data_IF_665652633234
#
_entry.id   IF_665652633234
#
_cell.length_a   1.000
_cell.length_b   1.000
_cell.length_c   1.000
_cell.angle_alpha   90.00
_cell.angle_beta   90.00
_cell.angle_gamma   90.00
#
_symmetry.space_group_name_H-M   'P 1'
#
loop_
_entity.id
_entity.type
_entity.pdbx_description
1 polymer ?
#
# COMPACT_ATOMS: atom_id res chain seq x y z
N UNK A 1 -33.23 76.09 8.88
CA UNK A 1 -33.38 74.55 9.12
C UNK A 1 -33.91 73.71 8.11
N UNK A 2 -32.90 73.01 7.50
CA UNK A 2 -33.52 72.12 6.21
C UNK A 2 -32.17 71.28 6.37
N UNK A 3 -32.17 70.13 5.78
CA UNK A 3 -31.50 68.72 5.31
C UNK A 3 -30.87 67.95 6.64
N UNK A 4 -31.35 66.99 7.03
CA UNK A 4 -30.93 65.58 7.51
C UNK A 4 -31.84 64.57 7.63
N UNK A 5 -32.62 64.03 6.12
CA UNK A 5 -33.21 62.90 6.23
C UNK A 5 -32.97 62.50 4.76
N UNK A 6 -31.91 61.85 4.77
CA UNK A 6 -31.77 60.30 3.62
C UNK A 6 -30.50 59.21 3.70
N UNK A 7 -29.90 59.20 4.59
CA UNK A 7 -28.91 58.45 4.72
C UNK A 7 -28.80 57.38 5.08
N UNK A 8 -30.22 56.55 6.04
CA UNK A 8 -30.44 55.14 6.40
C UNK A 8 -31.02 54.66 5.72
N UNK A 9 -31.87 54.91 4.44
CA UNK A 9 -32.39 54.40 3.76
C UNK A 9 -30.78 53.67 2.35
N UNK A 10 -29.81 54.13 2.00
CA UNK A 10 -28.96 53.94 1.59
C UNK A 10 -27.69 52.82 2.06
N UNK A 11 -28.06 52.94 3.34
CA UNK A 11 -27.04 51.66 3.82
C UNK A 11 -28.20 50.33 4.18
N UNK A 12 -29.40 50.52 4.01
CA UNK A 12 -29.85 49.00 4.25
C UNK A 12 -30.31 48.48 3.20
N UNK A 13 -29.95 49.36 1.43
CA UNK A 13 -30.12 48.68 0.40
C UNK A 13 -29.01 48.08 0.31
N UNK A 14 -27.78 48.89 0.24
CA UNK A 14 -26.70 48.68 -0.07
C UNK A 14 -26.40 47.48 0.99
N UNK A 15 -26.30 47.11 2.06
CA UNK A 15 -25.70 46.14 2.69
C UNK A 15 -27.41 44.87 2.31
N UNK A 16 -28.39 44.89 1.65
CA UNK A 16 -29.08 43.65 1.29
C UNK A 16 -28.87 43.57 -0.13
N UNK A 17 -28.05 44.42 -1.43
CA UNK A 17 -26.99 44.44 -2.53
C UNK A 17 -26.03 43.44 -1.94
N UNK A 18 -25.54 43.70 -1.37
CA UNK A 18 -24.25 43.01 -1.06
C UNK A 18 -24.44 41.55 -0.44
N UNK A 19 -25.36 40.99 0.39
CA UNK A 19 -25.99 39.88 1.17
C UNK A 19 -26.39 38.97 -0.45
N UNK A 20 -27.17 39.53 -1.06
CA UNK A 20 -27.95 39.29 -2.21
C UNK A 20 -26.64 39.15 -3.30
N UNK A 21 -25.70 39.57 -3.43
CA UNK A 21 -24.78 39.62 -4.39
C UNK A 21 -23.73 38.24 -4.23
N UNK A 22 -23.37 38.18 -2.94
CA UNK A 22 -23.11 37.07 -2.40
C UNK A 22 -23.59 35.95 -2.52
N UNK A 23 -24.90 35.95 -2.01
CA UNK A 23 -25.65 34.23 -2.39
C UNK A 23 -26.28 34.25 -3.32
N UNK A 24 -25.92 35.29 -4.84
CA UNK A 24 -25.47 34.88 -6.27
C UNK A 24 -24.31 34.25 -6.76
N UNK A 25 -23.30 34.69 -6.04
CA UNK A 25 -22.10 34.40 -6.18
C UNK A 25 -21.72 33.10 -5.38
N UNK A 26 -22.50 32.65 -4.61
CA UNK A 26 -22.03 30.90 -4.16
C UNK A 26 -23.11 30.45 -4.39
N UNK A 27 -24.35 30.50 -4.86
CA UNK A 27 -25.37 29.49 -5.95
C UNK A 27 -24.57 29.73 -7.59
N UNK A 28 -24.01 30.68 -7.94
CA UNK A 28 -23.36 30.18 -9.17
C UNK A 28 -22.06 30.24 -8.95
N UNK A 29 -21.24 29.75 -7.55
CA UNK A 29 -20.41 28.75 -7.39
C UNK A 29 -20.74 27.05 -7.66
N UNK A 30 -22.09 27.32 -6.73
CA UNK A 30 -22.43 25.86 -6.70
C UNK A 30 -22.82 25.19 -8.22
N UNK A 31 -23.09 26.51 -9.33
CA UNK A 31 -23.72 25.98 -10.55
C UNK A 31 -22.47 25.42 -11.42
N UNK A 32 -21.14 25.41 -10.90
CA UNK A 32 -19.85 25.19 -11.73
C UNK A 32 -19.55 23.42 -11.58
N UNK A 33 -19.92 23.28 -10.46
CA UNK A 33 -19.40 21.72 -10.10
C UNK A 33 -20.66 20.62 -10.98
N UNK A 34 -20.28 19.48 -11.06
CA UNK A 34 -21.08 18.13 -11.13
C UNK A 34 -20.99 17.18 -9.91
N UNK A 35 -21.80 16.30 -9.92
CA UNK A 35 -21.29 15.16 -9.47
C UNK A 35 -21.10 13.65 -10.49
N UNK A 36 -20.46 12.94 -9.90
CA UNK A 36 -19.68 11.67 -10.75
C UNK A 36 -20.04 10.15 -9.46
N UNK A 37 -21.11 9.48 -9.46
CA UNK A 37 -21.21 8.51 -8.89
C UNK A 37 -20.24 7.20 -9.52
N UNK A 38 -19.61 6.32 -9.43
CA UNK A 38 -18.45 5.24 -9.63
C UNK A 38 -19.37 3.68 -8.98
N UNK A 39 -19.13 3.23 -9.88
CA UNK A 39 -19.60 1.57 -9.22
C UNK A 39 -18.29 1.09 -10.02
N UNK A 40 -17.78 -0.09 -9.49
CA UNK A 40 -16.37 -1.21 -9.71
C UNK A 40 -16.91 -2.42 -9.73
N UNK A 41 -17.11 -3.24 -10.88
CA UNK A 41 -17.78 -4.33 -11.16
C UNK A 41 -16.39 -5.04 -11.43
N UNK A 42 -15.99 -6.72 -10.85
CA UNK A 42 -15.51 -7.59 -11.74
C UNK A 42 -16.25 -8.71 -12.69
N UNK A 43 -16.10 -8.40 -13.78
CA UNK A 43 -16.74 -8.62 -15.36
C UNK A 43 -17.34 -9.82 -14.97
N UNK A 44 -16.39 -11.04 -14.47
CA UNK A 44 -16.32 -12.52 -14.05
C UNK A 44 -18.10 -12.73 -12.89
N UNK A 45 -17.68 -12.10 -12.31
CA UNK A 45 -19.05 -12.40 -11.08
C UNK A 45 -19.56 -11.69 -10.90
N UNK A 46 -19.93 -10.64 -11.70
CA UNK A 46 -21.03 -9.38 -11.67
C UNK A 46 -21.07 -8.47 -10.29
N UNK A 47 -20.04 -8.93 -9.30
CA UNK A 47 -20.34 -8.32 -8.03
C UNK A 47 -19.48 -6.77 -8.22
N UNK A 48 -20.12 -5.61 -7.18
CA UNK A 48 -18.57 -4.69 -6.75
C UNK A 48 -17.76 -5.26 -6.46
N UNK A 49 -16.63 -4.74 -6.35
CA UNK A 49 -15.05 -5.28 -6.21
C UNK A 49 -14.60 -4.16 -5.19
N UNK A 50 -14.01 -4.39 -4.63
CA UNK A 50 -12.56 -3.39 -3.53
C UNK A 50 -11.85 -3.43 -5.24
N UNK A 51 -11.55 -2.11 -5.31
CA UNK A 51 -10.46 -1.41 -6.28
C UNK A 51 -9.37 -0.55 -6.09
N UNK A 52 -8.43 0.11 -6.30
CA UNK A 52 -7.62 0.72 -6.08
C UNK A 52 -7.70 1.70 -8.01
N UNK A 53 -7.94 3.04 -7.64
CA UNK A 53 -8.16 4.03 -7.76
C UNK A 53 -7.55 5.53 -7.85
N UNK A 54 -7.47 6.11 -9.03
CA UNK A 54 -7.42 7.66 -8.65
C UNK A 54 -8.24 8.64 -9.91
N UNK A 55 -8.82 10.01 -9.30
CA UNK A 55 -9.20 10.44 -10.34
C UNK A 55 -8.37 11.89 -10.83
N UNK A 56 -7.73 11.81 -11.48
CA UNK A 56 -7.01 12.72 -11.99
C UNK A 56 -7.70 13.80 -13.04
N UNK A 57 -7.60 15.51 -12.62
CA UNK A 57 -7.72 16.30 -13.29
C UNK A 57 -6.87 16.55 -14.46
N UNK A 58 -7.29 16.57 -16.22
CA UNK A 58 -6.32 17.17 -17.14
C UNK A 58 -5.93 18.44 -16.91
N UNK A 59 -6.83 19.42 -16.33
CA UNK A 59 -6.24 20.51 -16.45
C UNK A 59 -4.77 20.69 -15.26
N UNK A 60 -4.57 20.29 -14.44
CA UNK A 60 -3.82 20.46 -13.31
C UNK A 60 -2.59 18.87 -13.19
N UNK A 61 -3.27 18.14 -13.71
CA UNK A 61 -2.55 16.58 -13.22
C UNK A 61 -2.27 16.14 -12.21
N UNK A 62 -3.14 16.53 -11.31
CA UNK A 62 -3.63 16.04 -9.56
C UNK A 62 -5.13 15.29 -9.28
N UNK A 63 -4.51 14.68 -8.60
CA UNK A 63 -5.76 13.80 -8.03
C UNK A 63 -6.40 14.52 -7.18
N UNK A 64 -8.16 13.89 -7.23
CA UNK A 64 -9.16 14.27 -6.48
C UNK A 64 -9.46 12.72 -5.62
N UNK A 65 -10.21 13.17 -4.43
CA UNK A 65 -10.89 11.78 -3.54
C UNK A 65 -12.28 12.35 -2.87
N UNK A 66 -13.30 11.10 -2.98
CA UNK A 66 -14.64 11.36 -2.11
C UNK A 66 -14.63 11.58 -1.41
N UNK A 67 -15.34 12.82 -0.45
CA UNK A 67 -16.61 12.85 -1.38
C UNK A 67 -16.64 14.26 -2.12
N UNK A 68 -15.42 15.21 -2.01
CA UNK A 68 -15.00 16.86 -2.60
C UNK A 68 -13.88 16.63 -3.14
N UNK A 69 -13.84 16.44 -4.68
CA UNK A 69 -13.02 16.54 -5.49
C UNK A 69 -12.55 17.82 -6.08
N UNK A 70 -12.86 19.34 -5.04
CA UNK A 70 -13.02 20.42 -5.57
C UNK A 70 -11.64 20.89 -5.05
N UNK A 71 -10.85 20.56 -4.20
CA UNK A 71 -9.46 20.53 -4.02
C UNK A 71 -8.76 18.97 -4.12
N UNK A 72 -7.39 19.32 -3.99
CA UNK A 72 -6.09 18.31 -3.87
C UNK A 72 -6.17 17.96 -2.69
N UNK A 73 -6.87 16.77 -2.40
CA UNK A 73 -6.28 16.34 -0.84
C UNK A 73 -4.97 15.71 -0.47
N UNK A 74 -4.40 16.18 0.59
CA UNK A 74 -3.46 15.59 1.39
C UNK A 74 -2.76 14.34 0.46
N UNK A 75 -1.68 14.00 0.59
CA UNK A 75 -1.26 12.24 0.57
C UNK A 75 -0.59 11.93 2.09
N UNK A 76 -0.46 10.78 1.86
CA UNK A 76 -0.28 9.93 3.54
C UNK A 76 1.01 9.76 3.13
N UNK A 77 1.95 10.27 3.95
CA UNK A 77 3.55 9.44 4.23
C UNK A 77 3.72 8.32 4.89
N UNK A 78 5.36 7.77 4.84
CA UNK A 78 5.49 7.01 6.26
C UNK A 78 4.98 6.91 7.38
N UNK A 79 5.64 8.10 7.93
CA UNK A 79 5.43 8.11 9.24
C UNK A 79 3.67 8.29 9.87
N UNK A 80 3.34 8.62 8.82
CA UNK A 80 1.53 8.51 8.97
C UNK A 80 0.65 7.19 9.03
N UNK A 81 1.78 6.17 8.97
CA UNK A 81 1.46 4.75 8.82
C UNK A 81 1.68 4.15 10.55
N UNK A 82 2.62 4.75 11.17
CA UNK A 82 3.04 4.46 12.02
C UNK A 82 2.08 4.75 13.50
N UNK A 83 0.92 5.50 13.64
CA UNK A 83 0.10 6.04 14.51
C UNK A 83 -0.85 6.80 13.51
N UNK A 84 -1.88 5.51 12.84
CA UNK A 84 -2.58 6.22 11.90
C UNK A 84 -3.90 6.35 12.14
N UNK A 85 -4.37 7.29 11.74
CA UNK A 85 -5.77 7.92 12.09
C UNK A 85 -6.89 6.75 11.64
N UNK A 86 -7.57 6.86 12.44
CA UNK A 86 -9.23 5.88 12.26
C UNK A 86 -9.70 5.82 11.46
N UNK A 87 -9.65 4.66 10.60
CA UNK A 87 -10.25 4.54 9.31
C UNK A 87 -11.48 3.68 9.83
N UNK A 88 -12.79 4.02 8.79
CA UNK A 88 -13.44 3.36 9.19
C UNK A 88 -14.30 2.27 7.51
N UNK A 89 -15.00 1.42 7.83
CA UNK A 89 -15.39 0.14 6.45
C UNK A 89 -16.22 1.57 5.44
N UNK A 90 -16.29 1.38 4.31
CA UNK A 90 -16.64 2.01 3.26
C UNK A 90 -15.66 3.66 2.93
N UNK A 91 -14.90 4.14 3.91
CA UNK A 91 -14.12 4.57 3.45
C UNK A 91 -13.00 4.85 2.58
N UNK A 92 -12.39 5.79 2.02
CA UNK A 92 -11.35 5.90 0.84
C UNK A 92 -9.82 5.47 1.62
N UNK A 93 -9.40 4.85 1.19
CA UNK A 93 -7.80 4.19 1.71
C UNK A 93 -6.93 5.28 1.44
N UNK A 94 -5.60 5.66 1.75
CA UNK A 94 -4.54 6.44 2.03
C UNK A 94 -4.26 6.90 0.43
N UNK A 95 -4.02 7.66 0.83
CA UNK A 95 -3.64 8.66 -0.79
C UNK A 95 -2.41 8.46 -1.06
N UNK A 96 -1.76 7.49 -1.89
CA UNK A 96 -0.42 7.16 -2.24
C UNK A 96 -0.17 8.02 -3.31
N UNK A 97 1.51 8.86 -3.27
CA UNK A 97 1.58 9.05 -4.46
C UNK A 97 2.93 7.74 -5.00
N UNK A 98 2.16 7.56 -6.17
CA UNK A 98 2.85 6.68 -7.37
C UNK A 98 4.17 7.16 -8.22
N UNK A 99 4.37 8.45 -8.21
CA UNK A 99 5.76 9.11 -8.87
C UNK A 99 5.83 10.26 -7.72
N UNK A 100 6.51 10.90 -8.45
CA UNK A 100 6.99 12.27 -7.70
C UNK A 100 8.25 12.24 -6.75
N UNK A 101 7.55 12.65 -4.86
CA UNK A 101 8.81 13.27 -3.99
C UNK A 101 9.38 11.70 -3.31
N UNK A 102 10.72 11.99 -3.66
CA UNK A 102 11.63 10.31 -3.30
C UNK A 102 13.12 10.40 -2.96
N UNK A 103 12.87 11.88 -2.29
CA UNK A 103 14.44 12.26 -1.98
C UNK A 103 14.80 12.15 -0.51
N UNK A 104 13.56 11.65 0.51
CA UNK A 104 13.80 11.60 1.73
C UNK A 104 12.97 10.38 2.36
N UNK A 105 12.48 9.39 1.82
CA UNK A 105 11.98 8.17 1.64
C UNK A 105 10.94 8.06 2.72
N UNK A 106 10.35 9.64 3.06
CA UNK A 106 9.03 9.72 3.68
C UNK A 106 7.91 9.66 3.15
N UNK A 107 8.08 9.94 1.67
CA UNK A 107 6.67 9.81 0.79
C UNK A 107 6.27 8.37 0.20
N UNK A 108 8.08 8.09 -0.74
CA UNK A 108 8.27 6.33 -0.80
C UNK A 108 9.46 6.21 -0.32
N UNK A 109 10.12 5.06 -1.27
CA UNK A 109 11.29 4.59 -1.43
C UNK A 109 12.37 5.27 -2.50
N UNK A 110 13.13 6.07 -2.09
CA UNK A 110 14.22 6.66 -3.08
C UNK A 110 14.24 5.83 -4.33
N UNK A 111 14.85 4.57 -4.36
CA UNK A 111 15.16 3.11 -5.02
C UNK A 111 13.75 3.42 -6.22
N UNK A 112 12.67 3.67 -6.27
CA UNK A 112 11.87 4.19 -7.63
C UNK A 112 12.91 5.09 -8.58
N UNK A 113 13.50 6.13 -7.84
CA UNK A 113 13.69 7.49 -8.59
C UNK A 113 12.78 8.39 -9.31
N UNK A 114 13.15 8.45 -10.40
CA UNK A 114 11.59 9.14 -11.39
C UNK A 114 10.24 7.82 -11.13
N UNK A 115 10.64 6.58 -11.64
CA UNK A 115 9.71 5.65 -11.89
C UNK A 115 8.62 5.40 -10.97
N UNK A 116 7.15 5.23 -11.63
CA UNK A 116 6.38 5.00 -10.91
C UNK A 116 6.71 3.77 -9.81
N UNK A 117 6.11 4.09 -8.76
CA UNK A 117 6.33 2.83 -7.97
C UNK A 117 5.18 1.53 -7.55
N UNK A 118 4.25 2.09 -8.45
CA UNK A 118 3.04 1.17 -8.35
C UNK A 118 3.01 0.30 -10.01
N UNK A 119 2.85 -0.62 -10.24
CA UNK A 119 3.31 -1.56 -11.88
C UNK A 119 2.01 -1.29 -12.43
N UNK A 120 2.56 -1.21 -14.17
CA UNK A 120 0.94 -0.82 -14.80
C UNK A 120 0.14 0.28 -14.91
N UNK A 121 0.52 1.25 -13.68
CA UNK A 121 -0.12 2.53 -13.53
C UNK A 121 -0.08 3.57 -13.84
N UNK A 122 -0.52 4.53 -14.22
CA UNK A 122 -0.48 6.02 -15.04
C UNK A 122 -0.53 7.06 -14.35
N UNK A 123 -1.57 6.97 -13.14
CA UNK A 123 -1.68 8.36 -12.65
C UNK A 123 -0.36 8.89 -11.08
N UNK A 124 -0.36 10.25 -10.97
CA UNK A 124 0.55 10.18 -9.99
C UNK A 124 0.12 10.05 -8.36
N UNK A 125 -1.51 9.61 -8.29
CA UNK A 125 -1.42 8.80 -6.80
C UNK A 125 -2.23 7.66 -7.05
N UNK A 126 -2.73 7.21 -6.02
CA UNK A 126 -3.75 6.06 -5.82
C UNK A 126 -4.31 5.63 -4.33
N UNK A 127 -5.74 5.17 -3.89
CA UNK A 127 -6.22 5.06 -3.12
C UNK A 127 -7.17 4.34 -3.59
N UNK A 128 -7.14 3.15 -1.94
CA UNK A 128 -8.45 2.33 -2.38
C UNK A 128 -9.88 2.61 -2.11
N UNK A 129 -10.75 2.03 -2.61
CA UNK A 129 -12.47 2.04 -2.52
C UNK A 129 -12.50 0.67 -2.16
N UNK A 130 -13.74 0.27 -1.39
CA UNK A 130 -14.30 -0.86 -1.08
C UNK A 130 -15.91 -0.90 -1.26
N UNK A 131 -16.62 0.15 -1.98
CA UNK A 131 -17.90 0.11 -2.05
C UNK A 131 -18.15 1.66 -3.31
N UNK A 132 -19.59 1.25 -3.92
CA UNK A 132 -19.68 2.42 -4.93
C UNK A 132 -19.68 3.96 -3.84
N UNK A 133 -19.16 4.81 -4.73
CA UNK A 133 -18.96 6.00 -4.00
C UNK A 133 -19.29 6.92 -5.06
N UNK A 134 -19.72 8.61 -4.36
CA UNK A 134 -20.07 9.57 -5.21
C UNK A 134 -18.52 10.88 -4.79
N UNK A 135 -18.63 11.67 -5.95
CA UNK A 135 -17.72 12.84 -5.89
C UNK A 135 -18.25 13.93 -6.30
N UNK A 136 -18.03 14.65 -5.77
CA UNK A 136 -18.28 16.33 -6.41
C UNK A 136 -17.18 16.47 -7.67
N UNK A 137 -16.93 17.08 -8.64
CA UNK A 137 -15.92 17.81 -9.18
C UNK A 137 -16.87 19.22 -9.99
N UNK A 138 -15.58 20.24 -10.21
CA UNK A 138 -15.34 21.24 -10.88
C UNK A 138 -16.00 20.74 -12.49
N UNK A 139 -16.58 21.24 -12.97
CA UNK A 139 -16.65 21.23 -14.53
C UNK A 139 -15.28 21.35 -15.43
N UNK A 140 -14.96 20.25 -15.89
CA UNK A 140 -13.64 20.29 -16.64
C UNK A 140 -13.39 18.30 -16.86
N UNK A 141 -11.81 18.44 -17.77
CA UNK A 141 -11.54 16.87 -18.17
C UNK A 141 -11.10 16.61 -16.96
N UNK A 142 -11.99 14.51 -16.68
CA UNK A 142 -11.02 13.92 -15.49
C UNK A 142 -10.51 12.98 -16.66
N UNK A 143 -9.58 12.09 -15.58
CA UNK A 143 -9.38 10.49 -16.26
C UNK A 143 -9.93 9.70 -14.52
N UNK A 144 -10.45 8.73 -15.02
CA UNK A 144 -10.49 7.59 -13.68
C UNK A 144 -9.60 6.87 -14.02
N UNK A 145 -8.77 6.47 -13.28
CA UNK A 145 -7.77 4.98 -12.99
C UNK A 145 -8.34 4.07 -12.21
N UNK A 146 -8.75 2.86 -12.79
CA UNK A 146 -8.74 1.75 -11.72
C UNK A 146 -8.17 0.47 -11.85
N UNK A 147 -7.60 0.26 -11.33
CA UNK A 147 -6.90 -1.13 -10.87
C UNK A 147 -7.10 -1.92 -9.86
N UNK A 148 -7.16 -3.46 -9.97
CA UNK A 148 -7.21 -4.52 -8.97
C UNK A 148 -6.10 -5.38 -8.69
N UNK A 149 -4.70 -5.63 -8.15
CA UNK A 149 -3.58 -6.31 -8.16
C UNK A 149 -3.22 -6.23 -9.80
N UNK A 150 -2.17 -7.37 -10.21
CA UNK A 150 -1.73 -7.57 -11.43
C UNK A 150 -2.60 -8.49 -12.02
N UNK A 151 -3.22 -9.21 -11.71
CA UNK A 151 -4.62 -10.14 -12.21
C UNK A 151 -5.49 -9.68 -13.20
N UNK A 152 -5.40 -8.50 -13.01
CA UNK A 152 -6.74 -7.60 -14.15
C UNK A 152 -5.71 -6.51 -15.06
N UNK A 153 -6.68 -6.36 -15.86
CA UNK A 153 -6.30 -5.10 -17.01
C UNK A 153 -6.75 -4.00 -16.16
N UNK A 154 -5.42 -2.64 -15.93
CA UNK A 154 -6.21 -1.99 -15.51
C UNK A 154 -7.13 -1.13 -16.43
N UNK A 155 -7.87 0.22 -15.87
CA UNK A 155 -8.84 0.71 -16.54
C UNK A 155 -8.52 2.07 -16.58
N UNK A 156 -8.32 3.22 -17.85
CA UNK A 156 -8.11 4.63 -17.54
C UNK A 156 -9.21 4.97 -18.90
N UNK A 157 -10.20 5.89 -18.04
CA UNK A 157 -10.53 6.68 -18.96
C UNK A 157 -11.23 7.76 -18.73
N UNK A 158 -10.93 8.86 -19.62
CA UNK A 158 -11.39 10.01 -19.94
C UNK A 158 -12.68 10.90 -19.78
N UNK A 159 -13.13 11.27 -19.48
CA UNK A 159 -14.46 12.09 -19.46
C UNK A 159 -14.51 13.52 -18.69
N UNK A 160 -15.72 13.99 -19.12
CA UNK A 160 -15.57 14.95 -19.27
C UNK A 160 -16.86 15.58 -18.18
N UNK A 161 -17.12 16.55 -17.14
CA UNK A 161 -18.37 16.65 -16.01
C UNK A 161 -18.69 17.95 -16.20
N UNK A 162 -19.93 18.13 -17.00
CA UNK A 162 -20.65 19.51 -16.88
C UNK A 162 -21.07 19.82 -15.68
N UNK A 163 -21.40 21.54 -15.60
CA UNK A 163 -21.89 22.20 -14.77
C UNK A 163 -22.93 21.69 -14.38
N UNK A 164 -23.24 21.43 -12.71
CA UNK A 164 -24.78 20.66 -12.70
C UNK A 164 -25.30 19.27 -12.51
N UNK A 165 -23.90 18.41 -13.80
CA UNK A 165 -24.33 17.17 -14.05
C UNK A 165 -24.23 16.51 -12.89
N UNK A 166 -25.24 14.79 -13.19
CA UNK A 166 -25.20 14.25 -12.44
C UNK A 166 -24.86 12.72 -13.42
N UNK A 167 -23.44 12.60 -13.06
CA UNK A 167 -23.10 11.21 -14.03
C UNK A 167 -22.86 10.30 -13.17
N UNK A 168 -23.33 8.75 -13.89
CA UNK A 168 -23.46 7.67 -13.10
C UNK A 168 -22.23 6.90 -13.87
N UNK A 169 -21.32 5.77 -13.80
CA UNK A 169 -19.78 5.43 -14.27
C UNK A 169 -19.89 4.19 -13.96
N UNK A 170 -20.13 3.23 -14.52
CA UNK A 170 -19.90 1.77 -14.08
C UNK A 170 -18.18 1.58 -14.92
N UNK A 171 -17.08 0.90 -13.97
CA UNK A 171 -15.87 -0.01 -14.43
C UNK A 171 -16.49 -1.20 -14.46
N UNK A 172 -16.12 -1.94 -15.55
CA UNK A 172 -15.82 -3.15 -15.67
C UNK A 172 -13.99 -4.04 -15.14
N UNK A 173 -13.97 -4.28 -14.43
CA UNK A 173 -12.63 -4.95 -14.49
C UNK A 173 -12.85 -6.25 -15.13
N UNK A 174 -12.13 -6.26 -16.09
CA UNK A 174 -11.79 -7.44 -17.15
C UNK A 174 -10.13 -8.02 -16.15
N UNK A 175 -10.42 -9.44 -15.77
CA UNK A 175 -8.98 -10.63 -15.65
C UNK A 175 -8.72 -10.84 -16.50
N UNK A 176 -7.42 -11.10 -16.64
CA UNK A 176 -6.43 -11.99 -17.64
C UNK A 176 -5.77 -12.93 -17.05
N UNK A 177 -5.84 -13.51 -15.99
CA UNK A 177 -5.62 -14.71 -15.20
C UNK A 177 -6.01 -14.78 -13.97
N UNK A 178 -6.53 -15.99 -13.53
CA UNK A 178 -7.31 -16.06 -12.20
C UNK A 178 -6.19 -17.39 -11.38
N UNK A 179 -4.70 -16.54 -10.89
CA UNK A 179 -3.96 -18.00 -9.86
C UNK A 179 -5.01 -18.72 -9.56
N UNK A 180 -6.00 -18.08 -8.16
CA UNK A 180 -6.30 -18.92 -7.06
C UNK A 180 -7.59 -20.03 -7.94
N UNK A 181 -7.68 -19.88 -8.91
CA UNK A 181 -8.61 -20.90 -9.43
C UNK A 181 -7.57 -21.91 -9.90
N UNK A 182 -6.28 -21.66 -10.22
CA UNK A 182 -5.61 -22.58 -11.01
C UNK A 182 -4.93 -23.23 -9.28
N UNK A 183 -4.74 -22.83 -8.16
CA UNK A 183 -4.66 -23.48 -6.71
C UNK A 183 -3.00 -22.29 -6.29
N UNK A 184 -2.86 -21.42 -7.02
CA UNK A 184 -1.81 -20.61 -6.99
C UNK A 184 -2.18 -19.03 -5.89
N UNK A 185 -1.63 -18.94 -4.89
CA UNK A 185 -2.21 -17.37 -4.25
C UNK A 185 -1.06 -16.35 -3.95
N UNK A 186 -1.39 -15.55 -3.96
CA UNK A 186 -0.48 -13.96 -4.08
C UNK A 186 -0.30 -13.95 -2.43
N UNK A 187 0.76 -13.47 -2.35
CA UNK A 187 1.35 -13.11 -1.10
C UNK A 187 2.24 -11.93 -1.47
N UNK A 188 2.31 -11.20 -0.59
CA UNK A 188 2.96 -9.79 0.14
C UNK A 188 3.63 -9.79 1.42
N UNK A 189 4.93 -10.61 1.56
CA UNK A 189 5.53 -11.12 2.93
C UNK A 189 6.21 -10.14 3.76
N UNK A 190 5.92 -8.56 2.88
CA UNK A 190 7.11 -7.60 3.95
C UNK A 190 5.95 -6.43 3.67
N UNK A 191 4.36 -6.29 4.92
CA UNK A 191 3.80 -4.69 4.76
C UNK A 191 4.25 -4.67 6.46
N UNK A 192 4.54 -3.31 6.95
CA UNK A 192 4.47 -2.15 7.67
C UNK A 192 3.24 -2.06 8.39
N UNK A 193 2.37 -1.98 8.99
CA UNK A 193 1.15 -1.23 9.48
C UNK A 193 0.84 -2.25 11.09
N UNK A 194 0.66 -0.84 11.84
CA UNK A 194 0.58 -1.51 13.48
C UNK A 194 -1.07 -2.42 13.39
N UNK A 195 -0.95 -3.46 14.21
CA UNK A 195 -1.94 -4.15 14.27
C UNK A 195 -2.25 -4.63 15.60
N UNK A 196 -2.72 -3.44 16.48
CA UNK A 196 -2.93 -3.17 17.69
C UNK A 196 -4.67 -2.81 18.09
N UNK A 197 -5.61 -2.33 16.86
CA UNK A 197 -6.86 -2.22 17.24
C UNK A 197 -7.42 -2.67 16.17
N UNK A 198 -8.92 -3.14 16.55
CA UNK A 198 -9.79 -4.15 15.52
C UNK A 198 -9.87 -3.23 13.98
N UNK A 199 -9.56 -2.21 13.76
CA UNK A 199 -10.06 -1.43 12.41
C UNK A 199 -9.06 -1.41 11.59
N UNK A 200 -7.36 -1.83 12.31
CA UNK A 200 -6.32 -2.24 11.64
C UNK A 200 -6.75 -3.05 10.56
N UNK A 201 -7.10 -4.08 11.48
CA UNK A 201 -7.41 -5.01 10.45
C UNK A 201 -8.29 -5.12 9.37
N UNK A 202 -9.09 -4.55 9.85
CA UNK A 202 -10.19 -4.04 8.47
C UNK A 202 -9.56 -3.30 7.63
N UNK A 203 -8.85 -2.33 7.97
CA UNK A 203 -8.36 -1.58 7.42
C UNK A 203 -7.13 -1.87 6.13
N UNK A 204 -6.55 -2.88 6.63
CA UNK A 204 -5.32 -3.68 5.58
C UNK A 204 -6.13 -4.72 4.90
N UNK A 205 -6.64 -5.83 5.35
CA UNK A 205 -7.82 -6.74 4.69
C UNK A 205 -8.25 -5.77 3.53
N UNK A 206 -8.92 -5.05 3.90
CA UNK A 206 -9.90 -3.91 2.48
C UNK A 206 -8.59 -3.65 1.53
N UNK A 207 -7.44 -3.18 1.86
CA UNK A 207 -6.37 -2.98 1.08
C UNK A 207 -5.88 -3.89 0.58
N UNK A 208 -5.49 -5.42 1.13
CA UNK A 208 -5.71 -6.35 0.46
C UNK A 208 -6.60 -6.98 -0.07
N UNK A 209 -7.94 -6.64 -0.02
CA UNK A 209 -8.79 -7.13 -1.38
C UNK A 209 -8.67 -6.72 -2.39
N UNK A 210 -8.71 -5.01 -2.14
CA UNK A 210 -8.52 -4.01 -3.31
C UNK A 210 -7.13 -4.44 -4.38
N UNK A 211 -6.42 -4.76 -3.62
CA UNK A 211 -5.02 -5.41 -4.59
C UNK A 211 -4.96 -6.94 -4.58
N UNK A 212 -5.98 -7.86 -4.76
CA UNK A 212 -5.94 -8.89 -4.91
C UNK A 212 -4.66 -9.93 -4.27
N UNK A 213 -4.48 -9.94 -2.79
CA UNK A 213 -3.93 -10.23 -2.03
C UNK A 213 -4.01 -11.08 -0.97
N UNK A 214 -4.06 -12.43 -1.73
CA UNK A 214 -4.38 -13.97 -0.44
C UNK A 214 -3.94 -13.67 0.47
N UNK A 215 -2.31 -13.64 1.09
CA UNK A 215 -1.84 -12.88 2.17
C UNK A 215 -0.90 -12.30 2.31
N UNK A 216 -1.16 -11.66 3.42
CA UNK A 216 -0.11 -10.27 3.55
C UNK A 216 0.21 -10.78 4.86
N UNK A 217 1.84 -10.64 4.93
CA UNK A 217 2.43 -10.99 6.21
C UNK A 217 2.60 -9.56 6.75
N UNK A 218 2.25 -9.01 7.87
CA UNK A 218 2.31 -7.85 8.71
C UNK A 218 3.42 -7.86 9.76
N UNK A 219 4.63 -6.89 9.85
CA UNK A 219 5.55 -7.06 10.16
C UNK A 219 5.51 -5.80 11.16
N UNK A 220 5.85 -6.38 12.13
CA UNK A 220 6.13 -5.11 13.56
C UNK A 220 8.20 -5.15 12.74
N UNK A 221 8.48 -3.80 12.92
CA UNK A 221 9.86 -3.49 12.98
C UNK A 221 10.71 -2.76 13.85
N UNK A 222 12.08 -3.46 14.10
CA UNK A 222 13.05 -3.33 15.61
C UNK A 222 14.27 -2.85 14.95
N UNK A 223 14.86 -1.84 15.55
CA UNK A 223 15.73 -1.20 15.87
C UNK A 223 15.90 -1.80 17.54
N UNK A 224 17.36 -1.45 17.65
CA UNK A 224 18.08 -1.38 19.02
C UNK A 224 17.45 -0.36 19.99
N UNK A 225 16.78 1.12 19.26
CA UNK A 225 16.16 2.02 19.19
C UNK A 225 15.04 2.05 19.85
N UNK A 226 14.39 1.26 18.94
CA UNK A 226 12.56 1.50 18.69
C UNK A 226 12.18 0.40 17.94
N UNK A 227 10.28 0.18 18.74
CA UNK A 227 10.00 -0.54 18.05
C UNK A 227 8.71 0.04 17.06
N UNK A 228 8.30 0.11 15.77
CA UNK A 228 7.60 0.11 14.82
C UNK A 228 6.71 -0.62 14.49
N UNK A 229 5.29 -0.14 14.30
CA UNK A 229 4.60 -0.96 13.87
C UNK A 229 3.90 -2.24 14.39
N UNK A 230 4.04 -2.11 15.50
CA UNK A 230 3.74 -3.30 16.63
C UNK A 230 2.92 -4.01 16.57
N UNK A 231 2.37 -5.27 16.29
CA UNK A 231 1.69 -6.51 15.80
C UNK A 231 1.10 -7.25 17.26
N UNK A 232 0.08 -8.22 16.79
CA UNK A 232 -0.41 -8.63 18.11
C UNK A 232 -1.48 -7.29 18.85
N UNK A 233 -2.77 -8.05 18.40
CA UNK A 233 -4.21 -7.59 18.97
C UNK A 233 -4.87 -8.52 19.65
N UNK A 234 -6.18 -7.75 20.29
CA UNK A 234 -7.14 -8.85 21.02
C UNK A 234 -7.49 -10.40 20.33
N UNK A 235 -7.39 -10.10 18.64
CA UNK A 235 -8.11 -11.19 18.05
C UNK A 235 -6.68 -12.18 17.72
N UNK A 236 -5.18 -11.62 18.21
CA UNK A 236 -4.29 -12.88 17.89
C UNK A 236 -3.07 -12.21 16.76
N UNK A 237 -2.80 -13.12 16.14
CA UNK A 237 -1.72 -12.96 15.39
C UNK A 237 -2.16 -13.47 14.03
N UNK A 238 -3.50 -14.02 13.80
CA UNK A 238 -3.87 -13.81 12.58
C UNK A 238 -5.42 -13.72 12.52
N UNK A 239 -5.45 -13.11 11.53
CA UNK A 239 -6.85 -12.53 10.87
C UNK A 239 -7.08 -12.99 9.49
N UNK A 240 -8.41 -13.34 9.41
CA UNK A 240 -8.64 -14.02 8.01
C UNK A 240 -10.30 -13.69 8.30
N UNK A 241 -10.65 -13.33 6.45
CA UNK A 241 -11.82 -13.30 6.05
C UNK A 241 -11.94 -14.19 4.64
N UNK A 242 -12.70 -15.37 4.16
CA UNK A 242 -12.71 -16.20 3.10
C UNK A 242 -11.53 -16.59 3.11
N UNK A 243 -10.93 -16.30 1.78
CA UNK A 243 -9.58 -16.86 1.47
C UNK A 243 -8.45 -15.58 1.62
N UNK A 244 -8.96 -14.31 2.47
CA UNK A 244 -7.87 -13.25 2.93
C UNK A 244 -7.31 -13.21 3.85
N UNK A 245 -5.60 -13.20 4.21
CA UNK A 245 -5.24 -13.55 5.70
C UNK A 245 -4.64 -12.57 5.63
N UNK A 246 -4.55 -11.79 6.83
CA UNK A 246 -3.50 -11.05 7.35
C UNK A 246 -2.70 -11.75 8.60
N UNK A 247 -1.64 -12.58 8.24
CA UNK A 247 -0.82 -12.81 9.32
C UNK A 247 0.20 -11.74 9.99
N UNK A 248 0.81 -12.39 10.98
CA UNK A 248 1.36 -11.30 11.51
C UNK A 248 3.18 -12.09 11.64
N UNK A 249 3.90 -11.22 11.48
CA UNK A 249 5.49 -11.71 11.55
C UNK A 249 6.05 -10.38 11.88
N UNK A 250 7.60 -10.87 11.65
CA UNK A 250 8.52 -9.72 12.21
C UNK A 250 9.97 -9.07 11.32
N UNK A 251 10.09 -7.90 11.52
CA UNK A 251 11.35 -7.49 10.70
C UNK A 251 12.16 -6.81 12.05
N UNK A 252 12.62 -8.00 12.71
CA UNK A 252 13.24 -7.74 13.62
C UNK A 252 14.17 -8.92 14.19
N UNK A 253 15.60 -8.53 14.21
CA UNK A 253 16.29 -7.20 13.91
C UNK A 253 16.17 -6.82 12.68
N UNK A 254 16.07 -5.00 12.62
CA UNK A 254 16.45 -4.81 11.40
C UNK A 254 17.89 -3.61 11.79
N UNK A 255 19.19 -3.80 11.72
CA UNK A 255 19.93 -2.84 11.96
C UNK A 255 20.27 -2.15 10.54
N UNK A 256 21.02 -1.27 10.82
CA UNK A 256 21.03 -0.17 9.22
C UNK A 256 21.91 -1.09 7.90
N UNK A 257 21.24 -0.92 7.36
CA UNK A 257 21.60 -1.92 5.40
C UNK A 257 23.62 -1.94 5.46
N UNK A 258 23.58 -0.64 6.02
CA UNK A 258 25.39 -0.36 6.14
C UNK A 258 25.93 -1.22 7.51
N UNK A 259 25.05 -1.89 7.98
CA UNK A 259 25.47 -2.99 8.98
C UNK A 259 25.15 -4.74 8.74
N UNK A 260 24.38 -4.83 9.59
CA UNK A 260 23.63 -6.63 8.92
C UNK A 260 22.84 -6.94 8.21
N UNK A 261 22.18 -5.68 7.65
CA UNK A 261 20.85 -5.54 7.12
C UNK A 261 19.52 -5.85 8.05
N UNK A 262 18.42 -6.16 7.14
CA UNK A 262 17.42 -6.63 7.67
C UNK A 262 16.92 -7.72 7.93
N UNK A 263 16.09 -8.47 8.68
CA UNK A 263 15.51 -10.24 8.96
C UNK A 263 14.39 -9.94 8.45
N UNK A 264 13.81 -11.07 7.87
CA UNK A 264 12.12 -11.69 7.89
C UNK A 264 11.92 -12.94 8.91
N UNK A 265 10.78 -12.38 9.71
CA UNK A 265 10.41 -14.02 10.07
C UNK A 265 8.59 -14.02 9.74
N UNK A 266 8.26 -15.25 9.05
CA UNK A 266 7.13 -15.07 8.89
C UNK A 266 6.01 -16.28 9.66
N UNK A 267 5.18 -16.19 9.92
CA UNK A 267 4.01 -16.80 10.71
C UNK A 267 4.25 -17.28 12.14
N UNK A 268 4.81 -16.04 12.74
CA UNK A 268 5.17 -16.34 14.11
C UNK A 268 3.70 -16.02 14.35
N UNK A 269 3.73 -16.84 15.83
CA UNK A 269 2.89 -17.33 17.39
C UNK A 269 3.20 -15.96 17.81
N UNK A 270 4.09 -15.56 17.98
CA UNK A 270 4.68 -14.20 19.17
C UNK A 270 5.91 -13.78 18.51
N UNK A 271 5.84 -12.00 18.94
CA UNK A 271 7.46 -11.78 18.19
C UNK A 271 8.69 -13.04 19.28
N UNK A 272 9.48 -12.37 18.82
CA UNK A 272 11.32 -12.70 19.40
C UNK A 272 12.00 -12.17 19.40
N UNK A 273 12.66 -11.78 20.24
CA UNK A 273 13.72 -10.45 20.38
C UNK A 273 14.57 -10.65 21.71
N UNK A 274 15.81 -10.88 21.47
CA UNK A 274 16.37 -10.33 22.57
C UNK A 274 17.58 -9.10 22.53
N UNK A 275 17.28 -7.99 23.04
CA UNK A 275 18.25 -6.89 23.20
C UNK A 275 19.50 -6.95 23.66
N UNK A 276 19.89 -7.74 24.62
CA UNK A 276 21.61 -7.95 24.62
C UNK A 276 22.29 -8.90 24.07
N UNK A 277 21.48 -9.29 23.06
CA UNK A 277 22.24 -10.12 21.55
C UNK A 277 21.87 -9.82 20.32
N UNK A 278 21.24 -8.86 20.58
CA UNK A 278 20.87 -7.85 18.89
C UNK A 278 21.49 -8.04 17.52
N UNK A 279 22.53 -8.32 17.92
CA UNK A 279 23.41 -8.47 16.69
C UNK A 279 23.62 -10.10 16.35
N UNK A 280 22.91 -11.42 17.09
CA UNK A 280 22.76 -12.17 16.69
C UNK A 280 21.90 -12.84 15.84
N UNK A 281 21.81 -12.62 14.95
CA UNK A 281 20.87 -13.12 14.41
C UNK A 281 20.32 -14.39 14.45
N UNK A 282 21.28 -15.42 14.54
CA UNK A 282 20.94 -16.84 14.62
C UNK A 282 20.11 -17.14 15.93
N UNK A 283 20.01 -16.33 16.97
CA UNK A 283 19.20 -16.08 18.08
C UNK A 283 18.10 -16.18 18.22
N UNK A 284 17.71 -15.15 17.42
CA UNK A 284 16.64 -14.91 16.44
C UNK A 284 15.77 -15.98 15.72
N UNK A 285 16.66 -15.96 14.75
CA UNK A 285 16.09 -17.32 13.70
C UNK A 285 15.82 -18.57 14.59
N UNK A 286 17.01 -19.09 15.32
CA UNK A 286 16.63 -20.22 16.14
C UNK A 286 15.37 -20.49 16.91
N UNK A 287 14.68 -19.31 17.58
CA UNK A 287 13.61 -19.35 18.53
C UNK A 287 12.54 -18.59 17.35
N UNK A 288 12.49 -18.27 15.88
CA UNK A 288 11.17 -18.06 15.02
C UNK A 288 11.11 -19.71 14.53
N UNK A 289 11.88 -20.42 14.33
CA UNK A 289 11.68 -21.75 14.12
C UNK A 289 11.52 -22.76 14.90
N UNK A 290 11.80 -22.42 16.11
CA UNK A 290 11.32 -23.17 17.36
C UNK A 290 9.59 -23.00 17.47
N UNK A 291 9.02 -22.15 17.32
CA UNK A 291 7.77 -21.62 16.99
C UNK A 291 7.14 -22.34 15.77
N UNK A 292 7.50 -22.62 14.82
CA UNK A 292 7.87 -23.20 13.19
C UNK A 292 7.35 -21.85 12.14
N UNK A 293 7.95 -21.00 12.73
CA UNK A 293 7.71 -19.56 11.72
C UNK A 293 9.11 -19.92 10.70
N UNK A 294 9.01 -19.03 9.26
CA UNK A 294 9.86 -19.24 8.48
C UNK A 294 11.00 -17.82 8.77
N UNK A 295 12.30 -18.18 8.49
CA UNK A 295 13.14 -16.56 8.45
C UNK A 295 13.73 -16.30 7.15
N UNK A 296 13.87 -15.18 7.16
CA UNK A 296 14.74 -15.09 5.88
C UNK A 296 15.33 -13.53 5.90
N UNK A 297 16.00 -12.66 4.68
CA UNK A 297 16.25 -11.47 4.75
C UNK A 297 15.88 -10.69 4.06
N UNK A 298 15.14 -9.66 4.20
CA UNK A 298 14.93 -8.66 3.86
C UNK A 298 15.77 -7.89 2.61
N UNK A 299 15.10 -7.04 1.50
CA UNK A 299 15.95 -6.17 0.71
C UNK A 299 17.27 -6.84 -0.33
N UNK A 300 16.99 -7.94 0.15
CA UNK A 300 18.54 -8.49 -0.86
C UNK A 300 18.36 -7.91 -2.43
N UNK A 301 17.02 -7.77 -2.98
CA UNK A 301 16.34 -7.03 -4.32
C UNK A 301 17.68 -5.63 -4.16
N UNK A 302 17.87 -5.24 -3.26
CA UNK A 302 18.68 -3.81 -3.72
C UNK A 302 19.68 -3.58 -2.89
N UNK A 303 20.28 -4.70 -1.91
CA UNK A 303 21.00 -4.32 -1.06
C UNK A 303 22.57 -4.12 -1.90
N UNK A 304 22.80 -4.71 -3.03
CA UNK A 304 24.23 -4.30 -3.98
C UNK A 304 23.75 -2.86 -4.48
N UNK A 305 22.94 -2.78 -4.32
CA UNK A 305 22.47 -1.06 -5.23
C UNK A 305 22.87 -0.48 -4.47
N UNK A 306 22.60 -0.57 -2.42
CA UNK A 306 23.10 0.24 -1.93
C UNK A 306 24.30 0.55 -1.77
N UNK A 307 25.08 -0.67 -1.67
CA UNK A 307 26.37 -0.69 -1.16
C UNK A 307 27.42 -0.35 -2.09
N UNK A 308 27.08 -0.47 -3.36
CA UNK A 308 27.69 -0.01 -4.50
C UNK A 308 27.46 1.72 -4.95
N UNK A 309 26.41 2.26 -4.38
CA UNK A 309 25.92 3.89 -5.04
C UNK A 309 27.48 4.84 -4.91
N UNK A 310 28.31 4.67 -3.93
CA UNK A 310 29.52 5.35 -3.75
C UNK A 310 31.15 4.41 -3.92
N UNK A 311 30.80 3.30 -4.41
CA UNK A 311 31.90 2.35 -4.85
C UNK A 311 31.71 1.29 -5.12
N UNK A 312 31.41 0.82 -6.64
CA UNK A 312 31.35 -0.20 -7.00
C UNK A 312 31.91 -1.59 -7.10
N UNK A 313 32.81 -1.57 -6.35
CA UNK A 313 33.82 -2.37 -5.98
C UNK A 313 33.28 -3.32 -4.67
N UNK A 314 32.53 -2.55 -3.82
CA UNK A 314 31.88 -3.10 -2.39
C UNK A 314 31.06 -4.12 -2.58
N UNK A 315 31.06 -4.71 -2.07
CA UNK A 315 29.93 -6.32 -1.44
C UNK A 315 29.37 -5.72 -0.60
N UNK A 316 28.34 -6.68 -0.59
CA UNK A 316 27.19 -6.49 0.64
C UNK A 316 27.61 -6.97 2.06
N UNK A 317 27.91 -6.66 2.81
CA UNK A 317 28.76 -7.28 4.81
C UNK A 317 27.54 -7.71 5.53
N UNK A 318 26.54 -8.90 4.85
CA UNK A 318 25.90 -8.85 5.28
C UNK A 318 25.87 -10.28 6.50
N UNK A 319 25.14 -10.33 7.61
CA UNK A 319 25.39 -11.82 8.16
C UNK A 319 24.66 -13.04 7.41
N UNK A 320 24.06 -12.77 6.46
CA UNK A 320 23.42 -13.53 5.63
C UNK A 320 24.08 -14.77 5.19
N UNK A 321 25.42 -14.44 4.75
CA UNK A 321 26.02 -16.01 4.53
C UNK A 321 26.74 -16.37 5.31
N UNK A 322 26.78 -16.06 6.52
CA UNK A 322 26.92 -17.49 8.18
C UNK A 322 25.23 -17.88 8.23
N UNK A 323 24.25 -17.28 7.98
CA UNK A 323 22.57 -18.14 8.61
C UNK A 323 22.68 -19.09 7.44
N UNK A 324 22.73 -18.90 6.51
CA UNK A 324 22.20 -19.99 4.95
C UNK A 324 23.12 -20.75 5.29
N UNK A 325 24.40 -20.87 5.07
CA UNK A 325 25.17 -22.05 5.40
C UNK A 325 25.06 -22.94 6.16
N UNK A 326 24.45 -22.35 7.24
CA UNK A 326 24.00 -22.91 8.75
C UNK A 326 22.35 -23.57 8.82
N UNK A 327 21.93 -23.42 7.91
CA UNK A 327 20.30 -23.84 7.25
C UNK A 327 19.49 -23.05 7.96
N UNK A 328 19.75 -21.83 8.74
CA UNK A 328 18.78 -20.95 9.33
C UNK A 328 17.81 -20.12 8.79
N UNK A 329 17.94 -20.40 7.25
CA UNK A 329 16.74 -19.33 6.33
C UNK A 329 16.19 -20.46 5.48
N UNK A 330 14.88 -19.79 5.09
CA UNK A 330 14.22 -20.72 4.33
C UNK A 330 13.89 -19.81 3.08
N UNK A 331 13.79 -18.20 2.80
CA UNK A 331 13.79 -17.67 1.91
C UNK A 331 15.12 -16.40 1.99
N UNK A 332 15.19 -15.27 1.12
CA UNK A 332 15.38 -14.09 0.08
C UNK A 332 14.49 -13.50 0.13
N UNK A 333 14.47 -12.11 0.07
CA UNK A 333 13.29 -11.33 -0.70
C UNK A 333 14.18 -10.37 -1.90
N UNK A 334 14.28 -11.24 -3.05
CA UNK A 334 14.76 -10.83 -4.19
C UNK A 334 14.77 -10.01 -5.09
N UNK A 335 12.98 -9.50 -4.83
CA UNK A 335 12.54 -8.38 -5.54
C UNK A 335 11.82 -7.37 -4.50
N UNK A 336 11.81 -6.27 -5.22
CA UNK A 336 10.90 -5.39 -4.56
C UNK A 336 11.71 -3.78 -5.21
N UNK A 337 11.00 -2.55 -4.81
CA UNK A 337 10.79 -1.39 -5.28
C UNK A 337 11.45 -1.31 -6.91
N UNK A 338 11.01 -2.39 -7.72
CA UNK A 338 11.28 -2.51 -9.18
C UNK A 338 12.88 -2.54 -9.51
N UNK A 339 13.54 -3.50 -8.30
CA UNK A 339 14.65 -4.02 -8.47
C UNK A 339 14.55 -5.32 -8.03
N UNK A 340 15.80 -6.66 -8.64
CA UNK A 340 16.02 -7.46 -8.70
C UNK A 340 17.41 -7.95 -8.52
N UNK A 341 17.46 -8.74 -6.87
CA UNK A 341 18.74 -9.19 -6.25
C UNK A 341 19.03 -10.31 -6.53
N UNK A 342 20.07 -10.46 -7.04
CA UNK A 342 19.89 -12.17 -7.85
C UNK A 342 21.81 -12.70 -7.39
N UNK A 343 22.76 -11.87 -7.35
CA UNK A 343 24.02 -12.51 -7.10
C UNK A 343 24.05 -13.45 -5.55
N UNK A 344 23.43 -13.20 -4.23
CA UNK A 344 23.90 -14.05 -3.30
C UNK A 344 22.62 -14.79 -3.27
N UNK A 345 21.61 -15.06 -4.48
CA UNK A 345 20.47 -16.03 -4.00
C UNK A 345 21.37 -16.97 -5.25
N UNK A 346 21.81 -16.81 -6.49
CA UNK A 346 22.14 -17.77 -7.22
C UNK A 346 23.27 -18.80 -7.09
N UNK A 347 24.22 -17.98 -5.93
CA UNK A 347 25.42 -18.52 -5.49
C UNK A 347 25.40 -19.26 -4.39
N UNK A 348 24.23 -19.16 -3.59
CA UNK A 348 23.40 -20.58 -2.78
C UNK A 348 23.06 -21.59 -3.41
N UNK A 349 22.03 -20.72 -4.43
CA UNK A 349 21.79 -21.55 -5.30
C UNK A 349 22.74 -22.92 -5.34
N UNK A 350 23.74 -22.67 -6.65
CA UNK A 350 24.96 -23.14 -7.03
C UNK A 350 25.54 -24.07 -6.04
N UNK A 351 25.26 -23.57 -4.62
CA UNK A 351 25.96 -24.61 -3.35
C UNK A 351 24.90 -25.95 -3.20
N UNK A 352 24.10 -25.76 -3.60
CA UNK A 352 22.96 -26.88 -3.26
C UNK A 352 21.95 -25.83 -2.14
N UNK A 353 22.15 -24.93 -1.63
CA UNK A 353 21.25 -24.72 -0.52
C UNK A 353 19.81 -24.38 -1.53
N UNK A 354 19.04 -24.66 -0.58
CA UNK A 354 17.91 -24.15 -1.36
C UNK A 354 16.98 -23.51 -0.44
N UNK A 355 16.65 -22.40 -1.26
CA UNK A 355 16.30 -20.83 -0.79
C UNK A 355 14.67 -20.36 -1.65
N UNK A 356 14.03 -20.15 -1.27
CA UNK A 356 12.45 -19.62 -1.48
C UNK A 356 12.89 -18.08 -2.17
N UNK A 357 12.68 -18.31 -3.31
CA UNK A 357 12.99 -16.31 -3.87
C UNK A 357 11.32 -15.99 -3.13
N UNK A 358 11.73 -14.82 -2.61
CA UNK A 358 10.51 -13.98 -2.32
C UNK A 358 10.33 -12.61 -2.53
N UNK A 359 9.46 -11.90 -2.74
CA UNK A 359 9.38 -10.97 -2.75
C UNK A 359 7.80 -9.95 -2.22
N UNK A 360 8.10 -9.05 -1.29
CA UNK A 360 7.48 -8.26 -0.19
C UNK A 360 7.13 -6.94 -1.03
N UNK A 361 6.34 -6.26 -0.99
CA UNK A 361 6.57 -4.69 -1.05
C UNK A 361 7.20 -3.71 -0.43
N UNK A 362 6.98 -3.83 1.10
CA UNK A 362 7.74 -3.43 1.66
C UNK A 362 6.87 -1.97 2.27
N UNK A 363 5.71 -2.11 1.87
CA UNK A 363 4.49 -1.00 2.37
C UNK A 363 5.31 -0.66 3.46
N UNK A 364 5.00 0.99 4.27
CA UNK A 364 4.30 2.29 3.51
C UNK A 364 5.91 2.97 2.45
N UNK A 365 6.51 2.29 2.13
CA UNK A 365 7.86 2.56 1.54
C UNK A 365 7.47 2.48 0.05
N UNK A 366 6.60 1.49 -0.30
CA UNK A 366 5.62 1.11 -1.23
C UNK A 366 5.34 2.13 -1.61
N UNK A 367 4.74 1.92 -3.08
CA UNK A 367 3.48 3.06 -3.24
C UNK A 367 1.90 2.40 -3.00
N UNK A 368 1.92 0.91 -3.02
CA UNK A 368 1.14 -0.10 -2.53
C UNK A 368 1.18 -1.53 -1.55
N UNK A 369 0.15 -1.98 -1.35
CA UNK A 369 0.51 -3.55 -0.70
C UNK A 369 0.28 -3.90 -2.02
N UNK A 370 1.10 -4.92 -1.99
CA UNK A 370 1.35 -6.38 -3.20
C UNK A 370 1.78 -5.49 -4.23
N UNK A 371 2.15 -4.52 -4.46
CA UNK A 371 2.91 -4.34 -5.40
C UNK A 371 4.06 -5.00 -6.21
N UNK A 372 4.82 -5.68 -5.07
CA UNK A 372 5.68 -7.11 -5.38
C UNK A 372 4.73 -7.60 -4.30
N UNK A 373 5.09 -9.30 -5.15
CA UNK A 373 4.49 -10.03 -4.41
C UNK A 373 4.91 -11.78 -5.16
N UNK A 374 4.91 -12.87 -4.30
CA UNK A 374 4.82 -13.95 -4.50
C UNK A 374 3.75 -14.97 -4.68
N UNK A 375 4.03 -16.06 -5.31
CA UNK A 375 2.87 -17.19 -5.69
C UNK A 375 3.38 -18.46 -4.79
N UNK A 376 2.50 -18.57 -3.79
CA UNK A 376 2.52 -20.39 -3.41
C UNK A 376 1.14 -21.05 -4.30
N UNK A 377 1.82 -22.36 -4.08
CA UNK A 377 0.88 -23.08 -4.81
C UNK A 377 0.51 -24.05 -3.54
N UNK A 378 -0.64 -24.14 -3.58
CA UNK A 378 -1.19 -25.10 -2.26
C UNK A 378 -2.52 -25.95 -2.80
N UNK A 379 -2.99 -25.61 -4.22
CA UNK A 379 -4.18 -26.51 -4.43
C UNK A 379 -5.35 -26.05 -3.86
N UNK A 380 -6.27 -27.19 -3.43
CA UNK A 380 -7.44 -26.44 -3.11
C UNK A 380 -8.21 -27.81 -1.96
N UNK A 381 -8.53 -27.21 -0.82
CA UNK A 381 -9.00 -25.74 -0.39
C UNK A 381 -8.12 -24.94 0.15
N UNK A 382 -8.04 -23.74 -0.07
CA UNK A 382 -7.01 -22.50 0.61
C UNK A 382 -6.66 -22.77 1.85
N UNK A 383 -5.41 -22.79 2.47
CA UNK A 383 -5.84 -22.84 3.67
C UNK A 383 -4.55 -21.82 4.18
N UNK A 384 -3.72 -20.93 5.54
CA UNK A 384 -3.34 -20.18 5.39
C UNK A 384 -1.86 -20.67 5.86
N UNK A 385 -1.82 -22.19 6.76
CA UNK A 385 -0.58 -22.69 6.84
C UNK A 385 -0.24 -23.47 5.79
N UNK A 386 -1.38 -23.76 4.86
CA UNK A 386 -0.83 -24.73 3.49
C UNK A 386 0.26 -23.52 2.78
N UNK A 387 -0.46 -22.47 2.69
CA UNK A 387 0.31 -20.97 1.80
C UNK A 387 1.67 -21.15 2.68
N UNK A 388 2.11 -20.91 3.57
CA UNK A 388 3.40 -21.21 4.40
C UNK A 388 4.16 -22.31 4.37
N UNK A 389 3.30 -23.57 4.26
CA UNK A 389 4.22 -24.68 3.68
C UNK A 389 4.56 -24.79 2.56
N UNK A 390 3.78 -23.99 1.49
CA UNK A 390 4.48 -24.45 0.35
C UNK A 390 5.23 -23.40 -0.41
N UNK A 391 5.47 -22.21 0.49
CA UNK A 391 6.01 -21.32 0.22
C UNK A 391 7.49 -21.81 0.95
N UNK A 392 7.75 -22.46 1.62
CA UNK A 392 9.51 -22.83 2.40
C UNK A 392 9.58 -23.82 1.47
N UNK A 393 11.14 -23.61 0.99
CA UNK A 393 11.57 -24.20 0.58
C UNK A 393 12.26 -26.14 0.57
#
# INVERSE_FOLDING_TARGET
>A
METRANTRNGIVRATGLVLLAAALASLAAQTRDGALHVEIYDEGTGQTTPAMVCITSLEDNKWRTPPDGRVVPPYTRVPDFMDPEEWKPGGIGPVRLTIGDWRDNNTRSFLYGEKSGYPFWQEPAAYFVSQPFSIRLPAGRWRLAVARGIEYLPVFEEFEIKPGEKRHHRVDLRRWEHMARRGWYSGDDHVHFPRTKPWHNEFLLTWAQAEEVYVSTTLQQRTLRALTFPQGNPEGFRFQRGDYVLQAGQEDPSTGINELGHTLALNIKRPVYDLSRFHLYDVMFDAVRAQGGLTGYAHIAWAPAWYRRDDSTRYATWDSTLNVIQGRLDFFEIMQFRLLGLEDYYDFLNMGVRLTASAGSDMPWASSLGESRVYAYTGHPFTPDGWFAAFKA
#
